data_IF_325456544528
#
_entry.id   IF_325456544528
#
_cell.length_a   1.000
_cell.length_b   1.000
_cell.length_c   1.000
_cell.angle_alpha   90.00
_cell.angle_beta   90.00
_cell.angle_gamma   90.00
#
_symmetry.space_group_name_H-M   'P 1'
#
loop_
_entity.id
_entity.type
_entity.pdbx_description
1 polymer ?
#
# COMPACT_ATOMS: atom_id res chain seq x y z
N UNK A 1 0.18 25.71 3.19
CA UNK A 1 0.46 24.45 2.14
C UNK A 1 0.84 23.28 3.14
N UNK A 2 0.69 22.07 2.59
CA UNK A 2 1.00 20.46 3.50
C UNK A 2 1.23 20.32 2.21
N UNK A 3 2.88 19.04 2.71
CA UNK A 3 3.63 18.56 1.72
C UNK A 3 3.64 16.75 2.44
N UNK A 4 3.94 16.39 1.64
CA UNK A 4 4.44 15.09 2.13
C UNK A 4 5.79 14.23 1.61
N UNK A 5 6.24 13.59 2.50
CA UNK A 5 7.77 12.77 1.85
C UNK A 5 7.22 11.38 1.91
N UNK A 6 7.56 11.20 0.30
CA UNK A 6 7.34 9.71 0.32
C UNK A 6 8.18 8.64 -0.04
N UNK A 7 8.46 7.53 0.44
CA UNK A 7 9.15 6.14 -0.38
C UNK A 7 8.75 5.44 -1.88
N UNK A 8 9.90 6.66 -2.56
CA UNK A 8 9.15 5.77 -4.13
C UNK A 8 10.54 4.29 -4.19
N UNK A 9 9.72 3.23 -5.45
CA UNK A 9 10.38 2.47 -5.22
C UNK A 9 10.97 2.54 -6.81
N UNK A 10 12.21 3.35 -6.01
CA UNK A 10 13.13 3.84 -6.80
C UNK A 10 14.20 3.85 -6.58
N UNK A 11 15.72 3.09 -7.35
CA UNK A 11 17.21 3.20 -7.40
C UNK A 11 17.89 4.55 -6.45
N UNK A 12 17.19 5.77 -5.87
CA UNK A 12 17.57 6.96 -5.62
C UNK A 12 17.65 7.05 -3.95
N UNK A 13 18.82 7.55 -3.70
CA UNK A 13 18.59 8.05 -2.45
C UNK A 13 17.60 9.02 -1.56
N UNK A 14 17.11 8.89 -0.56
CA UNK A 14 16.33 9.47 0.55
C UNK A 14 14.86 9.68 -0.45
N UNK A 15 13.95 10.41 0.42
CA UNK A 15 12.70 10.89 0.49
C UNK A 15 12.31 11.86 -0.74
N UNK A 16 10.93 11.74 -1.35
CA UNK A 16 10.23 12.68 -2.75
C UNK A 16 9.54 13.31 -2.10
N UNK A 17 9.67 14.58 -1.99
CA UNK A 17 8.43 15.84 -1.89
C UNK A 17 7.63 15.92 -2.36
N UNK A 18 6.13 15.43 -2.10
CA UNK A 18 5.62 16.04 -3.25
C UNK A 18 4.45 17.19 -2.28
N UNK A 19 3.69 17.85 -3.00
CA UNK A 19 2.49 19.13 -2.05
C UNK A 19 0.85 18.26 -2.31
N UNK A 20 0.68 18.32 -1.24
CA UNK A 20 -0.89 18.01 -0.59
C UNK A 20 -1.94 18.78 -0.87
N UNK A 21 -2.14 18.25 -2.28
CA UNK A 21 -3.56 18.98 -3.04
C UNK A 21 -4.43 18.88 -1.28
N UNK A 22 -5.60 20.60 -1.18
CA UNK A 22 -6.42 20.49 -0.36
C UNK A 22 -7.23 19.52 -0.25
N UNK A 23 -8.35 18.96 -1.15
CA UNK A 23 -9.10 17.67 -0.56
C UNK A 23 -8.30 16.46 -0.20
N UNK A 24 -7.11 16.28 -0.47
CA UNK A 24 -6.91 15.35 0.12
C UNK A 24 -5.38 15.22 1.82
N UNK A 25 -6.02 16.70 2.06
CA UNK A 25 -4.74 16.36 3.47
C UNK A 25 -5.42 16.22 4.43
N UNK A 26 -6.48 15.57 4.61
CA UNK A 26 -6.67 14.90 5.82
C UNK A 26 -7.07 13.07 5.34
N UNK A 27 -6.13 12.61 4.10
CA UNK A 27 -6.42 11.25 3.90
C UNK A 27 -5.04 11.21 3.55
N UNK A 28 -3.95 11.99 4.10
CA UNK A 28 -2.06 11.78 3.56
C UNK A 28 -2.10 11.59 5.01
N UNK A 29 -1.49 10.64 5.03
CA UNK A 29 -1.10 10.32 6.78
C UNK A 29 0.30 9.31 6.35
N UNK A 30 0.77 9.16 7.77
CA UNK A 30 2.15 7.95 7.98
C UNK A 30 1.61 6.68 6.97
N UNK A 31 2.19 5.86 6.64
CA UNK A 31 1.81 4.80 6.03
C UNK A 31 0.96 4.48 5.18
N UNK A 32 -0.06 5.61 4.18
CA UNK A 32 -0.75 5.54 3.19
C UNK A 32 0.03 5.33 1.85
N UNK A 33 -0.55 4.05 1.34
CA UNK A 33 0.02 4.56 -0.17
C UNK A 33 -0.58 5.42 -1.21
N UNK A 34 0.10 6.41 -1.51
CA UNK A 34 -0.13 7.29 -2.87
C UNK A 34 0.34 7.25 -4.45
N UNK A 35 -0.26 7.71 -4.81
CA UNK A 35 0.50 7.94 -6.23
C UNK A 35 0.62 8.81 -7.16
N UNK A 36 1.97 8.83 -7.33
CA UNK A 36 2.63 10.01 -7.57
C UNK A 36 3.35 9.99 -8.71
N UNK A 37 3.69 11.44 -9.71
CA UNK A 37 4.25 11.73 -10.84
C UNK A 37 5.58 11.49 -11.13
N UNK A 38 6.40 10.60 -11.85
CA UNK A 38 7.77 10.52 -11.49
C UNK A 38 8.58 10.86 -13.05
N UNK A 39 8.76 12.36 -13.35
CA UNK A 39 9.41 12.16 -14.66
C UNK A 39 8.46 12.76 -15.75
N UNK A 40 8.11 12.70 -16.76
CA UNK A 40 7.20 13.33 -17.84
C UNK A 40 5.59 12.72 -17.58
N UNK A 41 5.85 11.35 -17.83
CA UNK A 41 4.90 10.29 -18.16
C UNK A 41 4.78 8.85 -17.59
N UNK A 42 5.25 8.90 -15.98
CA UNK A 42 5.64 8.07 -15.62
C UNK A 42 4.63 8.79 -14.15
N UNK A 43 4.38 7.59 -13.17
CA UNK A 43 3.65 7.06 -12.19
C UNK A 43 4.22 6.21 -11.46
N UNK A 44 4.64 6.18 -10.20
CA UNK A 44 4.61 5.78 -9.64
C UNK A 44 4.13 5.37 -7.83
N UNK A 45 3.53 4.12 -7.44
CA UNK A 45 3.04 4.11 -5.73
C UNK A 45 4.15 3.96 -4.67
N UNK A 46 3.86 4.98 -4.17
CA UNK A 46 4.81 5.13 -2.94
C UNK A 46 4.11 4.83 -1.40
N UNK A 47 4.90 4.95 -0.31
CA UNK A 47 4.57 4.80 0.97
C UNK A 47 4.53 6.62 1.38
N UNK A 48 3.59 7.27 1.84
CA UNK A 48 3.85 8.29 2.89
C UNK A 48 4.77 7.67 3.83
N UNK A 49 6.11 8.57 4.66
CA UNK A 49 7.27 8.47 5.67
C UNK A 49 6.63 9.63 6.79
N UNK A 50 6.35 11.19 5.76
CA UNK A 50 6.20 12.01 6.79
C UNK A 50 5.29 13.20 5.96
N UNK A 51 4.47 13.47 6.61
CA UNK A 51 3.67 15.04 6.50
C UNK A 51 3.99 16.12 7.42
N UNK A 52 4.39 17.03 6.76
CA UNK A 52 4.22 18.61 7.34
C UNK A 52 4.43 19.86 6.46
N UNK A 53 4.47 20.96 7.08
CA UNK A 53 4.13 22.18 6.51
C UNK A 53 5.14 22.85 5.79
N UNK A 54 6.53 22.66 5.76
CA UNK A 54 7.72 23.15 5.36
C UNK A 54 7.68 22.67 3.65
N UNK A 55 7.84 24.02 3.28
CA UNK A 55 8.48 23.57 1.78
C UNK A 55 10.14 23.65 1.20
N UNK A 56 10.02 22.50 0.53
CA UNK A 56 11.85 22.27 0.05
C UNK A 56 12.07 23.44 -0.70
N UNK A 57 13.28 24.21 -0.35
CA UNK A 57 13.96 25.10 -0.92
C UNK A 57 15.14 25.02 -2.10
N UNK A 58 14.09 25.67 -3.03
CA UNK A 58 15.07 25.96 -4.40
C UNK A 58 14.44 24.65 -5.57
N UNK A 59 13.41 24.03 -5.36
CA UNK A 59 12.74 22.66 -5.67
C UNK A 59 11.26 22.78 -5.93
N UNK A 60 10.52 22.63 -7.26
CA UNK A 60 9.54 22.89 -8.11
C UNK A 60 8.52 22.05 -7.53
N UNK A 61 8.17 21.49 -6.25
CA UNK A 61 6.92 20.56 -5.79
C UNK A 61 5.86 20.36 -6.72
N UNK A 62 5.83 18.89 -7.19
CA UNK A 62 4.86 18.46 -7.75
C UNK A 62 3.85 17.98 -6.91
N UNK A 63 2.36 18.26 -7.52
CA UNK A 63 1.53 17.51 -6.43
C UNK A 63 0.93 16.10 -6.43
N UNK A 64 0.55 15.35 -5.43
CA UNK A 64 0.21 14.10 -5.28
C UNK A 64 -1.22 13.63 -6.22
N UNK A 65 -0.80 12.91 -6.97
CA UNK A 65 -2.14 12.55 -7.88
C UNK A 65 -3.84 12.12 -7.45
N UNK A 66 -3.35 10.82 -6.47
CA UNK A 66 -4.32 9.96 -5.35
C UNK A 66 -3.54 9.22 -3.99
N UNK A 67 -4.70 9.83 -2.89
CA UNK A 67 -4.59 8.23 -1.91
C UNK A 67 -5.08 7.29 -2.27
N UNK A 68 -4.69 5.99 -2.41
CA UNK A 68 -4.74 4.76 -2.82
C UNK A 68 -5.35 4.03 -1.59
N UNK A 69 -5.40 4.21 0.04
CA UNK A 69 -5.72 3.57 1.17
C UNK A 69 -6.56 4.53 1.72
N UNK A 70 -7.31 3.73 2.84
CA UNK A 70 -7.79 4.70 4.05
C UNK A 70 -7.28 4.32 5.14
N UNK A 71 -6.86 3.55 5.38
CA UNK A 71 -5.88 3.05 6.59
C UNK A 71 -4.28 2.76 5.83
N UNK A 72 -2.99 3.02 7.09
CA UNK A 72 -1.75 2.74 6.80
C UNK A 72 -1.76 1.38 6.51
N UNK A 73 -0.81 0.91 5.52
CA UNK A 73 -0.47 -0.48 5.11
C UNK A 73 0.77 -0.30 5.68
N UNK A 74 1.41 0.52 6.42
CA UNK A 74 3.08 0.31 6.76
C UNK A 74 2.59 0.98 8.48
N UNK A 75 3.41 -0.01 9.13
CA UNK A 75 3.49 0.75 10.45
C UNK A 75 4.90 1.17 11.08
N UNK A 76 4.56 2.40 11.86
CA UNK A 76 5.97 2.50 12.30
C UNK A 76 7.06 1.55 12.57
N UNK A 77 6.59 0.43 12.83
CA UNK A 77 7.91 -0.52 13.50
C UNK A 77 7.87 -0.96 11.86
N UNK A 78 7.49 -1.37 10.94
CA UNK A 78 8.04 -1.62 9.72
C UNK A 78 9.29 -0.44 8.87
N UNK A 79 8.55 0.73 9.37
CA UNK A 79 9.55 1.51 8.62
C UNK A 79 10.74 1.88 9.45
N UNK A 80 10.85 1.82 10.42
CA UNK A 80 12.12 2.07 11.08
C UNK A 80 13.02 0.48 10.64
N UNK A 81 12.50 -0.68 10.71
CA UNK A 81 13.08 -2.03 10.23
C UNK A 81 13.58 -1.73 8.96
N UNK A 82 13.07 -0.69 7.90
CA UNK A 82 13.34 -0.30 6.57
C UNK A 82 14.77 0.61 6.46
N UNK A 83 14.10 1.40 7.30
CA UNK A 83 15.74 2.56 7.41
C UNK A 83 16.53 1.72 7.97
N UNK A 84 16.55 0.89 8.93
CA UNK A 84 17.64 0.18 9.22
C UNK A 84 18.37 -0.98 8.24
N UNK A 85 17.38 -1.61 7.30
CA UNK A 85 17.88 -1.97 6.06
C UNK A 85 18.66 -1.56 5.31
N UNK A 86 18.45 -0.07 5.03
CA UNK A 86 18.69 0.61 4.18
C UNK A 86 20.32 0.95 4.55
N UNK A 87 20.61 1.46 6.19
CA UNK A 87 21.69 1.78 6.23
C UNK A 87 22.50 0.56 6.47
N UNK A 88 22.24 -0.78 6.94
CA UNK A 88 23.04 -2.08 7.12
C UNK A 88 23.16 -2.41 6.10
N UNK A 89 22.71 -2.06 4.58
CA UNK A 89 23.18 -2.79 3.24
C UNK A 89 23.75 -1.52 2.84
N UNK A 90 23.51 -0.22 3.07
CA UNK A 90 24.15 0.99 1.96
C UNK A 90 23.31 0.80 1.25
N UNK A 91 21.84 0.33 1.06
CA UNK A 91 20.46 0.48 -0.04
C UNK A 91 20.07 1.56 0.14
N UNK A 92 19.81 1.92 -1.19
CA UNK A 92 18.27 2.79 -0.96
C UNK A 92 17.12 2.56 -0.39
N UNK A 93 16.29 3.81 0.42
CA UNK A 93 14.81 2.83 0.81
C UNK A 93 13.82 2.55 -0.37
N UNK A 94 14.23 3.18 -1.05
CA UNK A 94 13.05 2.43 -2.49
C UNK A 94 13.03 1.03 -2.57
N UNK A 95 14.32 0.36 -2.43
CA UNK A 95 15.05 -0.68 -2.88
C UNK A 95 14.57 -1.68 -1.75
N UNK A 96 14.84 -1.22 -0.46
CA UNK A 96 14.02 -2.22 0.67
C UNK A 96 12.41 -1.73 0.64
N UNK A 97 11.44 -0.66 -0.09
CA UNK A 97 10.07 -0.99 -0.49
C UNK A 97 9.73 -1.92 -1.09
N UNK A 98 10.73 -1.94 -2.18
CA UNK A 98 10.49 -2.71 -3.46
C UNK A 98 10.61 -4.19 -2.92
N UNK A 99 11.53 -4.38 -1.84
CA UNK A 99 12.05 -6.18 -1.41
C UNK A 99 10.37 -6.37 -0.67
N UNK A 100 9.97 -5.45 0.45
CA UNK A 100 9.36 -5.51 1.77
C UNK A 100 7.95 -5.76 1.43
N UNK A 101 7.64 -4.89 0.33
CA UNK A 101 6.06 -4.20 -0.29
C UNK A 101 5.23 -5.59 -0.68
N UNK A 102 4.43 -6.57 -0.90
CA UNK A 102 3.81 -7.26 -1.45
C UNK A 102 3.21 -6.95 -2.82
N UNK A 103 3.07 -7.87 -3.77
CA UNK A 103 3.26 -7.36 -5.05
C UNK A 103 1.74 -6.76 -5.11
N UNK A 104 0.64 -7.42 -4.80
CA UNK A 104 -0.50 -6.85 -4.78
C UNK A 104 -0.60 -5.00 -3.82
N UNK A 105 -0.18 -4.65 -3.32
CA UNK A 105 0.56 -3.67 -2.98
C UNK A 105 1.15 -2.41 -3.38
N UNK A 106 2.36 -2.97 -4.32
CA UNK A 106 2.38 -2.09 -5.61
C UNK A 106 1.97 -1.76 -6.30
N UNK A 107 0.64 -2.31 -6.97
CA UNK A 107 0.01 -1.94 -8.14
C UNK A 107 -0.97 -0.49 -7.52
N UNK A 108 -1.31 -0.03 -8.55
CA UNK A 108 -1.80 1.09 -8.58
C UNK A 108 -3.78 0.66 -8.33
N UNK A 109 -3.93 -0.02 -9.03
CA UNK A 109 -5.08 -0.83 -8.49
C UNK A 109 -5.06 -1.83 -7.17
N UNK A 110 -6.08 -1.50 -5.67
CA UNK A 110 -6.21 -1.80 -4.68
C UNK A 110 -5.94 -3.59 -4.86
N UNK A 111 -5.36 -3.87 -3.40
CA UNK A 111 -5.16 -5.52 -3.69
C UNK A 111 -6.04 -6.14 -3.25
N UNK A 112 -6.37 -7.25 -4.69
CA UNK A 112 -7.86 -7.98 -4.17
C UNK A 112 -7.59 -9.44 -3.66
N UNK A 113 -8.19 -9.57 -2.24
CA UNK A 113 -7.69 -10.73 -2.10
C UNK A 113 -8.44 -12.00 -2.83
N UNK A 114 -7.58 -12.96 -2.40
CA UNK A 114 -7.97 -14.43 -3.01
C UNK A 114 -9.26 -14.77 -1.83
N UNK A 115 -9.91 -14.95 -2.59
CA UNK A 115 -11.31 -15.80 -1.90
C UNK A 115 -11.39 -16.88 -2.70
N UNK A 116 -11.84 -17.90 -1.26
CA UNK A 116 -11.86 -19.47 -1.61
C UNK A 116 -13.39 -19.54 -0.99
N UNK A 117 -13.96 -19.93 -2.14
CA UNK A 117 -15.42 -20.55 -2.28
C UNK A 117 -15.73 -21.97 -0.77
N UNK A 118 -16.35 -21.59 0.29
CA UNK A 118 -16.60 -22.73 0.98
C UNK A 118 -17.85 -23.35 1.33
N UNK A 119 -17.94 -24.33 1.09
CA UNK A 119 -19.48 -24.79 1.38
C UNK A 119 -19.87 -24.83 2.74
N UNK A 120 -21.05 -25.02 3.38
CA UNK A 120 -21.17 -25.14 4.81
C UNK A 120 -21.91 -26.14 4.92
N UNK A 121 -22.29 -27.33 5.26
CA UNK A 121 -23.46 -28.08 5.93
C UNK A 121 -24.49 -27.32 6.33
N UNK A 122 -25.60 -26.88 6.33
CA UNK A 122 -26.84 -26.34 7.41
C UNK A 122 -26.87 -28.00 8.55
N UNK A 123 -27.12 -27.44 9.98
CA UNK A 123 -27.07 -28.43 11.12
C UNK A 123 -27.78 -29.82 10.50
N UNK A 124 -28.85 -29.60 10.00
CA UNK A 124 -30.50 -30.32 9.54
C UNK A 124 -29.63 -31.23 8.88
N UNK A 125 -28.40 -31.33 8.06
CA UNK A 125 -27.77 -32.19 7.22
C UNK A 125 -26.53 -32.39 8.25
N UNK A 126 -26.14 -32.42 8.89
CA UNK A 126 -25.03 -32.25 10.15
C UNK A 126 -24.75 -34.03 10.15
N UNK A 127 -25.73 -34.87 10.18
CA UNK A 127 -25.85 -36.20 10.11
C UNK A 127 -25.49 -36.96 9.05
N UNK A 128 -24.50 -38.02 9.22
CA UNK A 128 -24.19 -39.25 7.71
C UNK A 128 -25.32 -39.56 6.77
N UNK A 129 -26.45 -39.33 7.57
CA UNK A 129 -28.02 -39.50 6.55
C UNK A 129 -28.06 -38.46 6.07
N UNK A 130 -27.98 -36.79 6.65
CA UNK A 130 -27.95 -35.80 5.96
C UNK A 130 -27.10 -35.57 5.04
N UNK A 131 -25.97 -35.72 5.35
CA UNK A 131 -25.34 -35.94 4.60
C UNK A 131 -25.12 -36.11 3.12
N UNK A 132 -25.27 -37.70 3.06
CA UNK A 132 -25.33 -38.37 2.23
C UNK A 132 -27.03 -37.58 1.02
N UNK A 133 -28.04 -37.12 1.53
CA UNK A 133 -28.94 -36.81 0.86
C UNK A 133 -28.17 -35.53 0.41
N UNK A 134 -27.85 -34.57 0.99
CA UNK A 134 -26.77 -33.45 0.53
C UNK A 134 -26.25 -33.30 -0.14
N UNK A 135 -25.37 -34.46 -0.59
CA UNK A 135 -24.19 -34.99 -2.13
C UNK A 135 -25.45 -35.72 -2.78
N UNK A 136 -26.25 -36.02 -2.62
CA UNK A 136 -27.23 -36.65 -3.83
C UNK A 136 -27.88 -35.44 -4.38
N UNK A 137 -28.10 -34.75 -3.63
CA UNK A 137 -29.05 -32.75 -4.29
C UNK A 137 -27.64 -32.49 -5.06
N UNK A 138 -26.30 -32.43 -5.08
CA UNK A 138 -25.17 -31.60 -5.55
C UNK A 138 -24.71 -32.51 -7.20
N UNK A 139 -25.02 -34.06 -7.00
CA UNK A 139 -23.97 -34.83 -7.54
C UNK A 139 -25.63 -34.72 -9.04
N UNK A 140 -26.90 -33.95 -8.94
CA UNK A 140 -27.90 -34.03 -10.79
C UNK A 140 -27.21 -32.27 -10.80
#
# INVERSE_FOLDING_TARGET
MTYADIILPVPLDGLFTYSVPAPMVGQVRFGVRVLVPFGPKITHVGVVARVHGKAPEGIAVRDLLRVLDTEPVVTATQYRLWQWMADYYMAPIGDVLKAALPAGLKAEEGYKPRTELYVRLRPEFGSARGLHVALDMIGR
#
